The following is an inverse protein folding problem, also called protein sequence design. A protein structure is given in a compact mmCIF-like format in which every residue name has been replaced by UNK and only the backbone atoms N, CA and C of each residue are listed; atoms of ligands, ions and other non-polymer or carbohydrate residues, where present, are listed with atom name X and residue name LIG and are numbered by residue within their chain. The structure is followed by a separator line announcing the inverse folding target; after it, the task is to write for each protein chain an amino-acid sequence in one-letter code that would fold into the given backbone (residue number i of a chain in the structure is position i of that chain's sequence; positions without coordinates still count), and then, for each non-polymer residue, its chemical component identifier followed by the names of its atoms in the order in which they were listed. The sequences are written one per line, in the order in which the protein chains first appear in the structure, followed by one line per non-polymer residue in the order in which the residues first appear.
data_IF_441226231123
#
_entry.id   IF_441226231123
#
_cell.length_a   1.000
_cell.length_b   1.000
_cell.length_c   1.000
_cell.angle_alpha   90.00
_cell.angle_beta   90.00
_cell.angle_gamma   90.00
#
_symmetry.space_group_name_H-M   'P 1'
#
loop_
_entity.id
_entity.type
_entity.pdbx_description
1 polymer ?
#
# COMPACT_ATOMS: atom_id res chain seq x y z
N UNK A 1 -25.98 -27.79 51.57
CA UNK A 1 -24.11 -27.51 50.79
C UNK A 1 -25.23 -26.79 49.94
N UNK A 2 -24.88 -25.16 49.89
CA UNK A 2 -25.85 -24.24 48.85
C UNK A 2 -24.61 -24.19 47.60
N UNK A 3 -25.38 -24.94 46.73
CA UNK A 3 -24.71 -24.68 45.18
C UNK A 3 -24.93 -22.96 44.73
N UNK A 4 -23.69 -22.56 44.94
CA UNK A 4 -23.46 -21.11 44.24
C UNK A 4 -22.98 -21.31 42.67
N UNK A 5 -24.48 -20.67 41.85
CA UNK A 5 -24.26 -20.56 40.42
C UNK A 5 -23.62 -19.12 39.69
N UNK A 6 -22.36 -19.44 39.33
CA UNK A 6 -21.84 -17.64 39.08
C UNK A 6 -21.57 -17.63 37.73
N UNK A 7 -22.45 -16.78 37.29
CA UNK A 7 -22.87 -16.39 35.99
C UNK A 7 -22.19 -15.51 35.23
N UNK A 8 -20.99 -15.66 34.57
CA UNK A 8 -20.12 -15.14 34.04
C UNK A 8 -20.23 -14.57 32.60
N UNK A 9 -20.52 -12.67 32.80
CA UNK A 9 -21.11 -11.67 31.64
C UNK A 9 -19.83 -11.75 30.75
N UNK A 10 -20.14 -12.21 29.56
CA UNK A 10 -19.42 -12.21 28.74
C UNK A 10 -19.46 -10.63 28.12
N UNK A 11 -19.11 -9.61 28.32
CA UNK A 11 -19.04 -8.17 27.42
C UNK A 11 -18.27 -8.80 25.99
N UNK A 12 -18.71 -8.36 25.38
CA UNK A 12 -18.67 -8.13 23.81
C UNK A 12 -17.99 -6.45 23.62
N UNK A 13 -16.90 -6.30 24.28
CA UNK A 13 -16.13 -4.97 23.42
C UNK A 13 -16.42 -4.58 22.04
N UNK A 14 -17.22 -3.86 21.44
CA UNK A 14 -17.51 -3.33 19.77
C UNK A 14 -16.26 -2.20 20.33
N UNK A 15 -16.11 -2.46 19.00
CA UNK A 15 -14.47 -1.37 18.49
C UNK A 15 -15.15 -0.52 17.81
N UNK A 16 -14.84 1.12 18.44
CA UNK A 16 -15.27 2.12 18.32
C UNK A 16 -14.66 2.01 16.86
N UNK A 17 -15.25 2.38 15.56
CA UNK A 17 -14.85 3.23 14.58
C UNK A 17 -14.62 4.22 14.62
N UNK A 18 -12.73 4.58 14.80
CA UNK A 18 -12.87 5.80 14.15
C UNK A 18 -13.52 6.60 13.60
N UNK A 19 -13.93 7.91 14.10
CA UNK A 19 -14.35 8.59 12.81
C UNK A 19 -13.44 9.41 11.61
N UNK A 20 -13.65 8.69 9.97
CA UNK A 20 -12.85 9.52 9.47
C UNK A 20 -13.15 11.01 8.98
N UNK A 21 -11.88 11.60 9.15
CA UNK A 21 -12.04 12.95 9.33
C UNK A 21 -12.10 13.65 8.00
N UNK A 22 -13.29 14.85 8.17
CA UNK A 22 -13.50 15.24 6.50
C UNK A 22 -12.80 15.51 5.40
N UNK A 23 -13.22 15.07 4.16
CA UNK A 23 -12.74 15.47 3.02
C UNK A 23 -13.38 15.91 2.16
N UNK A 24 -12.17 17.29 1.55
CA UNK A 24 -12.92 17.76 0.82
C UNK A 24 -12.13 17.60 -1.08
N UNK A 25 -13.00 17.82 -1.96
CA UNK A 25 -12.27 17.96 -3.16
C UNK A 25 -11.14 18.63 -3.86
N UNK A 26 -10.17 18.13 -4.98
CA UNK A 26 -9.28 19.62 -4.76
C UNK A 26 -9.42 19.66 -6.06
N UNK A 27 -9.03 20.96 -6.08
CA UNK A 27 -8.98 22.09 -7.42
C UNK A 27 -8.39 21.80 -8.52
N UNK A 28 -8.71 21.48 -9.72
CA UNK A 28 -8.10 21.68 -11.06
C UNK A 28 -6.75 22.35 -10.78
N UNK A 29 -5.74 22.26 -11.32
CA UNK A 29 -4.61 22.66 -11.68
C UNK A 29 -3.78 23.11 -9.73
N UNK A 30 -4.28 22.55 -8.98
CA UNK A 30 -3.62 22.60 -7.26
C UNK A 30 -2.09 22.27 -6.96
N UNK A 31 -1.19 23.44 -7.22
CA UNK A 31 0.05 22.98 -7.06
C UNK A 31 0.96 21.77 -6.17
N UNK A 32 -0.33 21.72 -4.99
CA UNK A 32 0.28 20.85 -4.02
C UNK A 32 -0.07 19.05 -4.72
N UNK A 33 -1.04 19.32 -5.89
CA UNK A 33 -1.66 17.88 -6.45
C UNK A 33 -0.14 17.92 -7.43
N UNK A 34 0.19 18.43 -8.52
CA UNK A 34 1.25 18.62 -8.98
C UNK A 34 2.67 18.48 -8.58
N UNK A 35 2.73 18.60 -7.37
CA UNK A 35 3.84 18.12 -6.46
C UNK A 35 3.73 16.98 -5.91
N UNK A 36 2.81 16.53 -5.26
CA UNK A 36 2.38 15.21 -4.75
C UNK A 36 2.63 14.22 -6.45
N UNK A 37 1.96 14.26 -7.52
CA UNK A 37 1.94 13.57 -8.50
C UNK A 37 3.57 13.38 -9.13
N UNK A 38 4.56 14.26 -8.98
CA UNK A 38 5.62 14.80 -9.25
C UNK A 38 6.74 13.26 -8.24
N UNK A 39 6.45 13.49 -7.22
CA UNK A 39 6.92 12.55 -6.20
C UNK A 39 6.24 10.92 -6.62
N UNK A 40 5.03 10.85 -6.65
CA UNK A 40 4.22 9.45 -6.87
C UNK A 40 4.92 8.82 -8.39
N UNK A 41 5.18 9.54 -9.40
CA UNK A 41 5.61 9.42 -10.51
C UNK A 41 7.48 8.80 -10.08
N UNK A 42 8.07 9.68 -9.62
CA UNK A 42 9.55 9.23 -9.40
C UNK A 42 9.49 8.00 -8.84
N UNK A 43 8.67 8.10 -7.50
CA UNK A 43 9.23 6.34 -6.73
C UNK A 43 8.45 5.40 -7.74
N UNK A 44 7.39 5.19 -8.46
CA UNK A 44 7.05 4.85 -9.53
C UNK A 44 8.49 4.34 -10.51
N UNK A 45 8.88 5.15 -11.06
CA UNK A 45 9.78 5.03 -12.25
C UNK A 45 10.78 4.47 -11.74
N UNK A 46 11.56 5.62 -10.39
CA UNK A 46 13.09 5.07 -10.30
C UNK A 46 13.36 3.68 -9.89
N UNK A 47 12.12 2.93 -8.59
CA UNK A 47 11.89 1.54 -8.40
C UNK A 47 11.35 0.57 -9.73
N UNK A 48 10.75 0.63 -10.17
CA UNK A 48 11.11 0.04 -11.40
C UNK A 48 11.64 -0.37 -12.21
N UNK A 49 12.90 1.06 -12.39
CA UNK A 49 13.90 0.85 -12.85
C UNK A 49 15.35 -0.05 -12.17
N UNK A 50 15.10 0.14 -10.98
CA UNK A 50 16.07 -0.32 -10.05
C UNK A 50 15.66 -2.23 -10.16
N UNK A 51 14.38 -2.05 -9.85
CA UNK A 51 14.09 -3.72 -9.77
C UNK A 51 13.89 -4.45 -11.48
N UNK A 52 13.91 -4.06 -12.73
CA UNK A 52 14.39 -4.26 -13.73
C UNK A 52 15.57 -4.95 -13.91
N UNK A 53 16.51 -3.92 -13.59
CA UNK A 53 17.88 -4.37 -13.59
C UNK A 53 18.21 -5.50 -12.82
N UNK A 54 17.20 -5.65 -11.20
CA UNK A 54 18.14 -6.81 -10.51
C UNK A 54 17.51 -8.21 -10.58
N UNK A 55 16.31 -8.15 -11.70
CA UNK A 55 15.50 -9.16 -12.33
C UNK A 55 15.84 -9.39 -13.45
N UNK A 56 16.88 -8.83 -14.12
CA UNK A 56 17.50 -9.19 -15.65
C UNK A 56 18.76 -9.60 -15.37
N UNK A 57 19.58 -9.06 -14.27
CA UNK A 57 21.13 -9.12 -13.43
C UNK A 57 21.09 -10.58 -12.23
N UNK A 58 20.24 -11.20 -12.05
CA UNK A 58 19.62 -12.09 -11.19
C UNK A 58 18.73 -12.43 -10.61
N UNK A 59 17.60 -12.55 -11.18
CA UNK A 59 16.53 -13.21 -11.32
C UNK A 59 15.61 -12.41 -10.40
N UNK A 60 14.20 -13.11 -9.87
CA UNK A 60 13.44 -12.79 -9.19
C UNK A 60 13.40 -12.98 -7.29
N UNK A 61 14.79 -14.25 -7.09
CA UNK A 61 15.17 -14.44 -6.03
C UNK A 61 15.73 -13.18 -4.94
N UNK A 62 16.62 -12.79 -6.27
CA UNK A 62 17.81 -11.68 -5.69
C UNK A 62 16.66 -9.92 -5.66
N UNK A 63 16.21 -9.85 -6.91
CA UNK A 63 15.49 -8.89 -7.03
C UNK A 63 14.66 -8.46 -5.34
N UNK A 64 14.13 -9.59 -4.93
CA UNK A 64 13.87 -9.14 -3.10
C UNK A 64 14.22 -8.19 -2.78
N UNK A 65 15.38 -8.11 -2.71
CA UNK A 65 16.30 -6.98 -2.30
C UNK A 65 15.89 -5.83 -2.25
N UNK A 66 15.02 -5.63 -3.57
CA UNK A 66 15.01 -4.22 -3.85
C UNK A 66 13.97 -3.58 -3.26
N UNK A 67 12.56 -4.46 -2.95
CA UNK A 67 11.56 -4.18 -2.12
C UNK A 67 11.63 -4.18 -0.80
N UNK A 68 12.94 -4.79 -0.46
CA UNK A 68 13.07 -4.36 1.24
C UNK A 68 14.11 -3.28 1.92
N UNK A 69 14.87 -3.06 1.10
CA UNK A 69 15.83 -2.27 1.13
C UNK A 69 16.12 -0.86 0.43
N UNK A 70 15.92 -1.10 -1.25
CA UNK A 70 15.85 0.32 -1.79
C UNK A 70 14.50 0.85 -2.11
N UNK A 71 13.08 0.24 -2.11
CA UNK A 71 12.33 1.05 -2.29
C UNK A 71 11.72 1.44 -0.74
N UNK A 72 12.39 1.51 -0.02
CA UNK A 72 11.97 2.64 1.51
C UNK A 72 12.94 3.69 1.42
N UNK A 73 14.12 3.18 0.84
CA UNK A 73 15.47 4.26 0.69
C UNK A 73 15.05 5.31 -0.33
N UNK A 74 14.45 5.00 -1.59
CA UNK A 74 13.44 5.87 -2.25
C UNK A 74 12.19 6.29 -2.11
N UNK A 75 11.53 6.28 -1.43
CA UNK A 75 10.46 6.92 -0.07
C UNK A 75 10.98 7.63 0.48
N UNK A 76 12.12 7.15 1.46
CA UNK A 76 12.56 8.48 2.39
C UNK A 76 13.65 9.52 1.99
N UNK A 77 13.91 9.56 0.23
CA UNK A 77 14.46 10.71 -0.01
C UNK A 77 13.62 11.07 -0.99
N UNK A 78 12.44 10.84 -1.50
CA UNK A 78 11.48 11.47 -1.66
C UNK A 78 10.60 12.23 -0.82
N UNK A 79 10.40 12.09 0.66
CA UNK A 79 9.52 12.43 1.42
C UNK A 79 10.59 13.96 2.30
N UNK A 80 10.46 14.36 1.63
CA UNK A 80 11.22 15.78 1.42
C UNK A 80 9.63 17.16 1.56
N UNK A 81 10.55 18.71 1.95
CA UNK A 81 9.64 19.46 1.78
C UNK A 81 8.13 19.40 1.99
N UNK A 82 8.02 18.97 2.76
CA UNK A 82 6.25 18.74 3.41
C UNK A 82 6.13 17.46 3.34
N UNK A 83 6.51 16.92 1.91
CA UNK A 83 5.92 15.72 1.51
C UNK A 83 6.39 14.29 2.38
N UNK A 84 5.24 13.42 2.38
CA UNK A 84 5.41 11.90 2.82
C UNK A 84 4.80 10.82 1.91
N UNK A 85 5.63 10.04 1.21
CA UNK A 85 5.67 9.45 -0.09
C UNK A 85 6.15 8.09 0.53
N UNK A 86 4.96 7.31 0.29
CA UNK A 86 5.24 5.36 0.64
C UNK A 86 4.32 4.74 -0.28
N UNK A 87 4.23 3.63 -0.24
CA UNK A 87 3.65 2.29 -0.84
C UNK A 87 2.59 1.88 0.65
N UNK A 88 1.37 1.31 0.11
CA UNK A 88 0.75 0.34 0.34
C UNK A 88 0.22 -0.70 0.06
N UNK A 89 -0.39 -1.21 0.52
CA UNK A 89 -1.00 -2.97 -0.10
C UNK A 89 -1.93 -3.15 0.73
N UNK A 90 -2.90 -3.55 -0.23
CA UNK A 90 -3.89 -4.43 -0.14
C UNK A 90 -3.46 -5.75 0.71
N UNK A 91 -2.72 -6.66 0.36
CA UNK A 91 -1.79 -7.98 0.81
C UNK A 91 -0.59 -7.47 1.68
N UNK A 92 -0.59 -7.09 2.92
CA UNK A 92 0.88 -6.73 3.10
C UNK A 92 2.46 -7.53 3.28
N UNK A 93 3.11 -7.09 2.52
CA UNK A 93 4.68 -7.39 2.79
C UNK A 93 5.63 -6.64 3.86
N UNK A 94 5.43 -5.61 3.69
CA UNK A 94 6.09 -5.43 4.63
C UNK A 94 5.36 -4.69 5.40
N UNK A 95 4.97 -4.76 6.83
CA UNK A 95 4.73 -4.20 7.87
C UNK A 95 4.52 -2.65 7.78
N UNK A 96 5.61 -1.94 7.71
CA UNK A 96 5.34 -0.75 6.98
C UNK A 96 4.83 -0.38 6.14
N UNK A 97 3.68 -1.15 5.41
CA UNK A 97 3.01 -0.58 4.08
C UNK A 97 1.52 -0.46 4.27
N UNK A 98 1.18 -1.36 5.89
CA UNK A 98 0.25 -1.33 5.97
C UNK A 98 -0.81 0.16 5.92
N UNK A 99 -1.99 -0.12 5.43
CA UNK A 99 -2.67 1.48 4.65
C UNK A 99 -3.45 1.97 6.25
N UNK A 100 -3.26 3.17 6.60
CA UNK A 100 -4.16 3.77 7.33
C UNK A 100 -5.85 3.87 6.69
N UNK A 101 -6.57 4.34 7.76
CA UNK A 101 -8.12 4.32 7.73
C UNK A 101 -8.56 4.69 6.32
N UNK A 102 -7.78 5.96 6.11
CA UNK A 102 -8.51 6.61 4.70
C UNK A 102 -7.36 5.63 3.48
N UNK A 103 -6.46 5.17 3.43
CA UNK A 103 -5.84 4.31 2.82
C UNK A 103 -6.67 3.66 2.35
N UNK A 104 -6.83 2.57 3.60
CA UNK A 104 -7.98 1.79 3.37
C UNK A 104 -9.05 1.51 2.36
N UNK A 105 -9.59 2.59 2.93
CA UNK A 105 -10.80 2.72 2.55
C UNK A 105 -10.65 3.41 1.01
N UNK A 106 -9.69 4.24 0.76
CA UNK A 106 -9.40 4.23 -1.17
C UNK A 106 -9.42 2.56 -1.70
N UNK A 107 -8.61 1.87 -1.23
CA UNK A 107 -8.20 0.70 -1.67
C UNK A 107 -9.37 -0.53 -1.58
N UNK A 108 -10.14 -0.33 -1.02
CA UNK A 108 -11.82 -0.59 -1.00
C UNK A 108 -12.44 -0.76 -2.29
N UNK A 109 -12.76 0.90 -2.42
CA UNK A 109 -13.77 1.46 -3.58
C UNK A 109 -12.99 0.86 -4.36
N UNK A 110 -11.59 1.25 -5.09
CA UNK A 110 -10.89 0.54 -5.83
C UNK A 110 -11.29 -1.02 -6.38
N UNK A 111 -10.91 -1.53 -5.11
CA UNK A 111 -10.98 -2.98 -4.90
C UNK A 111 -13.21 -3.29 -5.52
N UNK A 112 -13.86 -2.80 -5.13
CA UNK A 112 -15.21 -2.73 -5.72
C UNK A 112 -15.22 -2.08 -6.98
N UNK A 113 -14.62 -1.01 -7.41
CA UNK A 113 -14.59 -0.22 -8.66
C UNK A 113 -13.97 -1.71 -10.23
N UNK A 114 -13.14 -2.02 -9.57
CA UNK A 114 -12.31 -3.74 -10.17
C UNK A 114 -13.46 -4.93 -10.56
N UNK A 115 -13.98 -4.85 -9.36
CA UNK A 115 -15.36 -5.78 -9.51
C UNK A 115 -16.59 -5.50 -10.83
N UNK A 116 -16.68 -4.40 -10.55
CA UNK A 116 -17.63 -4.18 -12.03
C UNK A 116 -16.60 -3.91 -13.63
N UNK A 117 -15.50 -3.79 -13.57
CA UNK A 117 -14.72 -3.86 -14.84
C UNK A 117 -14.34 -2.42 -14.66
N UNK A 118 -14.27 -1.52 -13.96
CA UNK A 118 -13.84 -0.37 -13.97
C UNK A 118 -12.51 -0.34 -13.37
N UNK A 119 -11.44 0.26 -14.15
CA UNK A 119 -10.36 0.23 -13.36
C UNK A 119 -9.81 1.53 -12.65
N UNK A 120 -9.10 1.05 -11.15
CA UNK A 120 -9.25 2.55 -10.38
C UNK A 120 -8.25 3.83 -11.01
N UNK A 121 -8.83 4.47 -11.00
CA UNK A 121 -7.89 5.86 -10.91
C UNK A 121 -7.45 6.43 -9.81
N UNK A 122 -6.38 7.29 -9.87
CA UNK A 122 -5.67 8.21 -8.61
C UNK A 122 -7.05 8.94 -8.29
N UNK A 123 -6.56 9.27 -6.70
CA UNK A 123 -7.71 9.67 -5.79
C UNK A 123 -7.20 10.52 -4.90
N UNK A 124 -7.94 12.07 -5.05
CA UNK A 124 -7.20 13.04 -4.13
C UNK A 124 -8.05 13.79 -3.16
N UNK A 125 -7.79 14.28 -2.07
CA UNK A 125 -8.61 14.81 -0.99
C UNK A 125 -7.83 15.76 -0.42
N UNK A 126 -8.25 16.78 -0.28
CA UNK A 126 -8.27 17.84 1.47
C UNK A 126 -8.35 16.77 2.67
N UNK A 127 -7.80 16.93 3.50
CA UNK A 127 -8.07 15.85 4.91
C UNK A 127 -7.62 16.81 5.86
N UNK A 128 -8.43 17.41 6.83
CA UNK A 128 -8.03 18.30 7.96
C UNK A 128 -7.84 17.18 9.29
N UNK A 129 -7.23 17.24 10.07
CA UNK A 129 -6.92 16.45 11.45
C UNK A 129 -5.95 17.24 12.07
N UNK A 130 -6.50 16.95 13.34
CA UNK A 130 -5.86 18.08 14.50
C UNK A 130 -5.36 19.32 13.67
N UNK A 131 -5.94 20.30 13.34
CA UNK A 131 -5.46 21.56 12.89
C UNK A 131 -4.71 21.53 11.85
N UNK A 132 -4.08 20.55 11.12
CA UNK A 132 -3.42 20.53 10.06
C UNK A 132 -4.15 20.01 9.11
N UNK A 133 -4.09 20.65 7.97
CA UNK A 133 -4.75 20.78 6.60
C UNK A 133 -3.49 19.68 5.35
N UNK A 134 -4.08 18.74 4.65
CA UNK A 134 -2.81 17.74 4.32
C UNK A 134 -3.61 17.22 2.66
N UNK A 135 -3.44 17.71 2.10
CA UNK A 135 -3.22 17.09 0.56
C UNK A 135 -2.99 15.13 0.86
N UNK A 136 -4.16 14.89 0.46
CA UNK A 136 -3.90 13.23 0.31
C UNK A 136 -3.90 12.82 -1.13
N UNK A 137 -2.86 12.40 -1.77
CA UNK A 137 -3.03 11.50 -3.05
C UNK A 137 -2.55 10.08 -2.98
N UNK A 138 -3.52 9.18 -3.41
CA UNK A 138 -3.08 7.90 -4.43
C UNK A 138 -3.29 7.51 -5.54
N UNK A 139 -2.39 6.65 -5.86
CA UNK A 139 -2.06 6.40 -7.53
C UNK A 139 -2.13 4.40 -7.20
N UNK A 140 -2.72 3.92 -8.11
CA UNK A 140 -3.35 2.35 -7.93
C UNK A 140 -2.24 2.18 -8.38
N UNK A 141 -1.96 0.52 -7.75
CA UNK A 141 -0.70 -0.24 -8.33
C UNK A 141 -1.41 -1.64 -8.40
N UNK A 142 -1.55 -2.04 -10.16
CA UNK A 142 -2.18 -3.15 -10.75
C UNK A 142 -1.34 -4.39 -10.77
N UNK A 143 -0.98 -5.64 -10.65
CA UNK A 143 -0.34 -6.71 -11.01
C UNK A 143 -0.59 -6.56 -13.04
N UNK A 144 0.73 -6.22 -13.05
CA UNK A 144 1.25 -7.10 -14.32
C UNK A 144 1.62 -8.50 -14.23
N UNK A 145 2.20 -8.95 -15.65
CA UNK A 145 3.20 -10.27 -15.55
C UNK A 145 4.57 -10.19 -15.05
N UNK A 146 5.13 -8.86 -14.79
CA UNK A 146 6.35 -9.23 -14.21
C UNK A 146 6.17 -9.21 -12.99
N UNK A 147 5.04 -8.47 -11.99
CA UNK A 147 4.88 -8.68 -10.38
C UNK A 147 4.81 -10.11 -10.56
N UNK A 148 4.30 -10.80 -11.00
CA UNK A 148 3.58 -12.54 -10.67
C UNK A 148 4.62 -13.17 -10.61
N UNK A 149 5.91 -12.63 -10.62
CA UNK A 149 7.30 -13.50 -10.27
C UNK A 149 7.41 -13.74 -8.88
N UNK A 150 6.97 -12.44 -8.17
CA UNK A 150 7.06 -12.66 -6.38
C UNK A 150 5.53 -12.08 -5.84
N UNK A 151 4.94 -12.00 -6.51
CA UNK A 151 3.61 -11.98 -6.04
C UNK A 151 2.52 -12.73 -6.69
N UNK A 152 2.44 -13.73 -7.30
CA UNK A 152 2.15 -14.53 -8.23
C UNK A 152 1.33 -15.51 -6.99
N UNK A 153 0.48 -16.76 -7.51
CA UNK A 153 -0.16 -18.22 -6.80
C UNK A 153 1.18 -18.27 -5.60
N UNK A 154 1.24 -19.04 -4.57
CA UNK A 154 2.49 -19.73 -3.77
C UNK A 154 2.80 -20.39 -4.39
N UNK A 155 2.06 -21.70 -5.36
CA UNK A 155 2.21 -22.49 -5.77
C UNK A 155 3.50 -22.73 -6.73
N UNK A 156 3.06 -21.33 -7.73
CA UNK A 156 3.61 -20.73 -8.81
C UNK A 156 4.85 -20.34 -8.93
N UNK A 157 5.37 -20.15 -7.63
CA UNK A 157 6.67 -19.25 -7.30
C UNK A 157 7.77 -20.35 -7.47
N UNK A 158 8.93 -19.56 -8.13
CA UNK A 158 9.76 -20.31 -8.12
C UNK A 158 10.25 -21.10 -6.42
N UNK A 159 10.97 -22.03 -6.21
CA UNK A 159 11.24 -22.33 -4.92
C UNK A 159 12.36 -21.50 -4.34
N UNK A 160 13.44 -20.62 -5.02
CA UNK A 160 14.49 -19.82 -4.51
C UNK A 160 13.41 -18.45 -4.15
N UNK A 161 12.55 -17.70 -4.36
CA UNK A 161 11.78 -16.84 -4.20
C UNK A 161 10.84 -16.72 -3.15
N UNK A 162 10.49 -18.45 -2.87
CA UNK A 162 10.20 -18.75 -1.69
C UNK A 162 10.62 -18.23 -0.36
N UNK A 163 11.65 -18.84 -0.72
CA UNK A 163 13.35 -19.16 0.16
C UNK A 163 13.38 -17.90 0.29
N UNK A 164 13.56 -16.51 -0.21
CA UNK A 164 14.21 -15.35 0.24
C UNK A 164 12.97 -14.33 0.27
N UNK A 165 11.92 -14.97 0.23
CA UNK A 165 10.16 -14.15 1.10
C UNK A 165 10.24 -14.77 2.15
N UNK A 166 10.45 -15.83 2.92
CA UNK A 166 10.57 -16.45 3.87
C UNK A 166 11.28 -16.12 4.89
N UNK A 167 12.71 -15.45 4.26
CA UNK A 167 13.90 -15.54 5.02
C UNK A 167 13.99 -13.54 5.22
N UNK A 168 13.15 -12.58 4.37
CA UNK A 168 12.97 -11.30 4.45
C UNK A 168 11.90 -10.81 4.92
N UNK A 169 10.69 -11.63 4.51
CA UNK A 169 9.40 -11.39 4.95
C UNK A 169 8.58 -12.45 5.89
N UNK A 170 9.21 -12.93 7.17
CA UNK A 170 8.65 -13.84 7.76
C UNK A 170 6.81 -13.95 7.73
N UNK A 171 6.03 -12.92 7.75
CA UNK A 171 5.11 -12.82 7.54
C UNK A 171 4.29 -12.02 6.09
N UNK A 172 4.90 -12.46 5.41
CA UNK A 172 4.67 -11.85 3.89
C UNK A 172 3.63 -12.32 4.14
N UNK A 173 2.07 -11.65 3.28
CA UNK A 173 0.78 -11.56 2.98
C UNK A 173 0.79 -11.36 1.67
N UNK A 174 2.18 -11.01 0.83
CA UNK A 174 1.22 -10.41 -0.70
C UNK A 174 1.54 -11.76 -1.50
N UNK A 175 1.19 -12.63 -1.85
CA UNK A 175 1.35 -13.55 -2.94
C UNK A 175 -0.27 -13.91 -2.67
N UNK A 176 -0.29 -14.59 -4.09
CA UNK A 176 -1.66 -15.31 -4.65
C UNK A 176 -2.42 -14.46 -5.33
N UNK A 177 -1.94 -13.30 -6.08
CA UNK A 177 -2.26 -12.08 -7.25
C UNK A 177 -2.08 -12.62 -8.56
N UNK A 178 -3.04 -12.16 -8.99
CA UNK A 178 -3.19 -12.59 -10.68
C UNK A 178 -3.09 -11.63 -11.83
N UNK A 179 -2.77 -11.31 -12.48
CA UNK A 179 -2.74 -10.34 -13.54
C UNK A 179 -4.19 -9.54 -13.87
N UNK A 180 -4.08 -8.16 -13.43
CA UNK A 180 -4.87 -7.10 -13.39
C UNK A 180 -5.25 -6.66 -12.09
N UNK A 181 -5.18 -7.69 -10.97
CA UNK A 181 -5.53 -7.17 -9.46
C UNK A 181 -4.76 -6.14 -8.80
N UNK A 182 -5.65 -5.64 -7.81
CA UNK A 182 -4.95 -4.24 -7.21
C UNK A 182 -3.86 -4.55 -5.91
N UNK A 183 -2.66 -4.41 -6.17
CA UNK A 183 -1.70 -4.94 -5.32
C UNK A 183 -1.55 -4.36 -4.22
N UNK A 184 -2.07 -2.70 -4.64
CA UNK A 184 -1.79 -1.82 -3.22
C UNK A 184 -1.74 -0.52 -4.06
N UNK A 185 -1.08 0.96 -4.00
CA UNK A 185 -0.95 1.99 -3.81
C UNK A 185 0.43 2.55 -3.82
N UNK A 186 0.97 3.80 -4.59
CA UNK A 186 1.20 4.94 -3.94
C UNK A 186 1.17 5.36 -3.19
N UNK A 187 1.30 6.17 -2.13
CA UNK A 187 0.45 6.98 -1.15
C UNK A 187 0.99 8.25 -0.56
N UNK A 188 0.60 9.57 -1.14
CA UNK A 188 1.54 10.76 -0.76
C UNK A 188 0.58 11.62 -0.11
N UNK A 189 1.74 12.66 0.82
CA UNK A 189 0.75 13.93 1.42
C UNK A 189 1.39 14.57 1.28
N UNK A 190 0.29 15.79 1.13
CA UNK A 190 1.30 17.39 1.41
C UNK A 190 0.92 17.83 2.35
N UNK A 191 1.86 18.49 3.33
CA UNK A 191 1.90 19.59 3.87
C UNK A 191 1.88 20.51 2.96
N UNK A 192 0.86 21.57 3.50
CA UNK A 192 1.40 23.22 2.53
C UNK A 192 1.95 23.88 2.80
#
# INVERSE_FOLDING_TARGET
MTASLVLTMLVAAAGAATPTPPATAVTPGDPALARADAAAAALTTELLGRLRTELDAGGPAKAIAVCSEVAPAIAARLSRDGLTVRRVGTRVRNPANTPDPFEAAVLARWQEALGRGVAPKEDAAWVEAGGVRTLRVMRPITTGKLCLACHGPAATLAPAVRAALAERYPSDRATGYREGELRGAVSVTVVP
#
